data_IF_551147687937
#
_entry.id   IF_551147687937
#
_cell.length_a   1.000
_cell.length_b   1.000
_cell.length_c   1.000
_cell.angle_alpha   90.00
_cell.angle_beta   90.00
_cell.angle_gamma   90.00
#
_symmetry.space_group_name_H-M   'P 1'
#
loop_
_entity.id
_entity.type
_entity.pdbx_description
1 polymer ?
#
# COMPACT_ATOMS: atom_id res chain seq x y z
N UNK A 1 15.11 5.50 -1.52
CA UNK A 1 14.62 4.22 -1.92
C UNK A 1 13.35 3.34 -1.17
N UNK A 2 11.84 3.18 -1.18
CA UNK A 2 11.02 2.87 -0.57
C UNK A 2 11.56 1.63 -0.21
N UNK A 3 11.54 1.20 1.20
CA UNK A 3 11.36 -0.20 1.50
C UNK A 3 10.12 -0.44 2.94
N UNK A 4 8.61 -0.70 1.61
CA UNK A 4 7.47 -0.41 1.73
C UNK A 4 7.14 -1.90 2.38
N UNK A 5 6.21 -1.78 3.21
CA UNK A 5 5.02 -3.05 3.52
C UNK A 5 3.31 -2.43 3.42
N UNK A 6 2.66 -3.35 2.63
CA UNK A 6 1.29 -3.60 3.27
C UNK A 6 0.89 -3.74 4.32
N UNK A 7 -0.30 -2.63 4.92
CA UNK A 7 -0.70 -3.03 6.25
C UNK A 7 -2.57 -2.49 6.06
N UNK A 8 -2.45 -3.85 6.54
CA UNK A 8 -4.24 -3.37 6.81
C UNK A 8 -4.54 -2.63 8.32
N UNK A 9 -5.76 -2.37 8.32
CA UNK A 9 -6.28 -1.75 9.68
C UNK A 9 -6.79 -2.93 10.22
N UNK A 10 -6.55 -4.05 10.58
CA UNK A 10 -6.84 -5.01 11.19
C UNK A 10 -6.77 -5.66 12.58
N UNK A 11 -7.33 -6.02 13.51
CA UNK A 11 -6.66 -7.28 14.36
C UNK A 11 -7.33 -8.13 15.29
N UNK A 12 -7.08 -9.44 15.60
CA UNK A 12 -7.60 -10.57 15.51
C UNK A 12 -9.14 -10.92 16.26
N UNK A 13 -8.91 -9.76 17.40
CA UNK A 13 -9.84 -9.97 18.36
C UNK A 13 -11.01 -8.66 18.24
N UNK A 14 -11.16 -7.67 17.62
CA UNK A 14 -11.39 -6.43 16.82
C UNK A 14 -11.72 -5.93 15.21
N UNK A 15 -11.68 -7.28 14.69
CA UNK A 15 -11.34 -7.24 13.24
C UNK A 15 -11.19 -5.50 12.54
N UNK A 16 -11.72 -4.90 11.50
CA UNK A 16 -11.51 -3.58 11.78
C UNK A 16 -11.10 -2.73 12.69
N UNK A 17 -12.16 -2.53 13.61
CA UNK A 17 -11.74 -1.50 14.89
C UNK A 17 -10.28 -1.85 15.11
N UNK A 18 -9.33 -1.08 15.01
CA UNK A 18 -8.34 -1.29 15.36
C UNK A 18 -7.83 0.38 16.64
N UNK A 19 -7.08 0.08 17.43
CA UNK A 19 -7.12 0.94 18.48
C UNK A 19 -5.92 2.02 18.25
N UNK A 20 -5.45 2.76 18.60
CA UNK A 20 -4.55 3.65 18.69
C UNK A 20 -3.41 3.06 19.71
N UNK A 21 -3.53 2.27 20.58
CA UNK A 21 -2.48 1.57 20.89
C UNK A 21 -1.92 0.63 19.92
N UNK A 22 -2.71 0.10 19.00
CA UNK A 22 -2.14 -0.80 18.17
C UNK A 22 -1.93 -0.89 17.34
N UNK A 23 -1.92 1.02 16.35
CA UNK A 23 -1.70 1.72 15.68
C UNK A 23 -0.33 1.89 15.90
N UNK A 24 0.21 2.42 17.45
CA UNK A 24 1.22 3.02 17.52
C UNK A 24 2.45 1.52 17.88
N UNK A 25 2.08 0.01 17.89
CA UNK A 25 2.45 -0.87 18.11
C UNK A 25 2.98 -1.19 16.65
N UNK A 26 1.75 -1.02 15.73
CA UNK A 26 2.28 -1.94 14.49
C UNK A 26 3.30 -0.63 13.68
N UNK A 27 3.27 0.20 14.19
CA UNK A 27 3.88 1.29 13.28
C UNK A 27 5.33 1.70 13.93
N UNK A 28 5.73 0.68 15.39
CA UNK A 28 6.65 0.78 16.03
C UNK A 28 7.51 -0.34 15.23
N UNK A 29 7.06 -1.19 15.30
CA UNK A 29 7.37 -3.02 14.95
C UNK A 29 7.89 -2.58 12.96
N UNK A 30 7.05 -1.52 12.21
CA UNK A 30 6.92 -1.67 11.30
C UNK A 30 8.80 -0.79 11.16
N UNK A 31 8.84 0.09 11.85
CA UNK A 31 10.02 0.89 11.80
C UNK A 31 11.33 0.14 12.40
N UNK A 32 11.18 -1.09 13.28
CA UNK A 32 12.05 -1.85 14.19
C UNK A 32 12.65 -2.89 12.93
N UNK A 33 11.81 -3.02 11.99
CA UNK A 33 12.15 -3.96 10.93
C UNK A 33 12.80 -3.60 9.60
N UNK A 34 13.15 -2.04 10.14
CA UNK A 34 13.74 -0.73 8.80
C UNK A 34 13.05 -0.59 7.89
N UNK A 35 11.31 -0.75 8.08
CA UNK A 35 10.36 -0.31 6.76
C UNK A 35 10.90 1.02 6.90
N UNK A 36 10.21 1.92 6.12
CA UNK A 36 10.18 3.34 6.00
C UNK A 36 9.07 3.77 5.51
N UNK A 37 8.02 2.92 4.94
CA UNK A 37 6.84 3.31 3.85
C UNK A 37 5.93 2.02 4.23
N UNK A 38 4.55 3.06 4.10
CA UNK A 38 3.31 1.83 4.19
C UNK A 38 2.70 2.12 2.96
N UNK A 39 1.69 1.07 2.90
CA UNK A 39 0.35 1.22 1.87
C UNK A 39 -0.43 0.57 2.23
N UNK A 40 -2.05 0.93 2.46
CA UNK A 40 -3.13 0.21 2.84
C UNK A 40 -4.04 0.31 1.48
N UNK A 41 -4.67 -0.47 0.80
CA UNK A 41 -5.80 -0.92 0.20
C UNK A 41 -6.97 -0.19 0.56
N UNK A 42 -6.96 1.03 1.59
CA UNK A 42 -8.37 1.78 1.79
C UNK A 42 -7.20 2.94 2.88
N UNK A 43 -8.58 3.88 2.68
CA UNK A 43 -7.41 5.10 4.24
C UNK A 43 -7.30 4.27 5.77
N UNK A 44 -6.79 4.63 6.14
CA UNK A 44 -5.77 4.41 7.32
C UNK A 44 -7.11 5.21 8.77
N UNK A 45 -6.86 4.61 9.71
CA UNK A 45 -7.08 4.97 10.87
C UNK A 45 -5.86 6.60 11.16
N UNK A 46 -6.47 7.63 11.51
CA UNK A 46 -6.00 8.53 11.56
C UNK A 46 -4.68 8.51 12.79
N UNK A 47 -4.69 7.90 13.88
CA UNK A 47 -4.01 7.43 14.65
C UNK A 47 -3.10 6.76 14.11
N UNK A 48 -2.90 6.09 12.95
CA UNK A 48 -2.41 5.57 11.97
C UNK A 48 -0.92 6.43 11.62
N UNK A 49 -1.75 7.25 10.90
CA UNK A 49 -0.96 8.57 9.97
C UNK A 49 -0.17 9.12 11.08
N UNK A 50 -0.72 9.62 12.31
CA UNK A 50 -0.09 10.35 13.45
C UNK A 50 1.17 9.56 13.91
N UNK A 51 1.34 8.54 13.66
CA UNK A 51 2.23 7.64 14.29
C UNK A 51 3.02 7.28 13.17
N UNK A 52 2.92 7.52 11.64
CA UNK A 52 3.43 7.77 10.62
C UNK A 52 4.37 8.69 10.55
N UNK A 53 3.58 9.94 10.64
CA UNK A 53 4.21 11.11 10.85
C UNK A 53 5.37 11.32 11.95
N UNK A 54 4.94 11.07 12.87
CA UNK A 54 5.64 10.69 14.22
C UNK A 54 6.93 10.58 14.18
N UNK A 55 7.24 9.31 13.50
CA UNK A 55 8.22 8.31 13.07
C UNK A 55 9.04 8.60 11.87
N UNK A 56 8.45 8.95 10.87
CA UNK A 56 8.81 9.60 9.83
C UNK A 56 8.85 8.07 8.82
N UNK A 57 7.81 7.66 8.50
CA UNK A 57 7.37 6.58 8.10
C UNK A 57 6.59 7.22 6.35
N UNK A 58 6.50 7.00 5.68
CA UNK A 58 6.35 7.73 4.40
C UNK A 58 4.95 6.60 4.29
N UNK A 59 3.71 7.15 3.68
CA UNK A 59 2.57 6.58 3.30
C UNK A 59 1.79 6.50 1.92
N UNK A 60 1.28 5.42 1.40
CA UNK A 60 1.09 6.14 0.16
C UNK A 60 -0.32 5.49 0.56
N UNK A 61 -1.76 6.50 0.45
CA UNK A 61 -3.26 6.24 0.62
C UNK A 61 -3.85 6.02 -0.27
N UNK A 62 -4.69 5.20 -0.33
CA UNK A 62 -5.61 4.34 -0.94
C UNK A 62 -6.82 4.52 -0.84
N UNK A 63 -7.74 5.01 -2.19
CA UNK A 63 -9.25 5.19 -2.08
C UNK A 63 -9.72 3.36 -2.48
N UNK A 64 -10.06 2.68 -1.89
CA UNK A 64 -10.70 1.24 -1.42
C UNK A 64 -10.86 1.30 -3.37
N UNK A 65 -10.96 -0.02 -3.37
CA UNK A 65 -11.44 -0.37 -4.68
C UNK A 65 -10.50 -1.52 -5.18
N UNK A 66 -11.22 -2.84 -5.25
CA UNK A 66 -10.14 -3.55 -6.14
C UNK A 66 -11.04 -4.42 -6.87
N UNK A 67 -10.63 -4.48 -8.27
CA UNK A 67 -11.13 -5.07 -9.30
C UNK A 67 -12.48 -4.41 -9.88
N UNK A 68 -13.38 -3.83 -8.87
CA UNK A 68 -14.54 -3.15 -9.46
C UNK A 68 -14.10 -1.67 -9.13
N UNK A 69 -13.95 -0.62 -9.48
CA UNK A 69 -14.23 0.72 -9.44
C UNK A 69 -15.63 1.38 -8.73
N UNK A 70 -15.27 2.69 -8.25
CA UNK A 70 -16.62 3.35 -7.83
C UNK A 70 -16.82 4.20 -9.24
N UNK A 71 -18.03 4.28 -9.39
CA UNK A 71 -19.23 5.78 -10.14
C UNK A 71 -18.72 6.59 -10.09
N UNK A 72 -18.98 7.91 -10.57
CA UNK A 72 -17.99 9.04 -10.48
C UNK A 72 -19.13 9.74 -9.18
N UNK A 73 -19.64 9.34 -9.10
CA UNK A 73 -20.92 9.56 -8.16
C UNK A 73 -20.18 9.38 -6.69
N UNK A 74 -20.68 8.54 -6.45
CA UNK A 74 -19.65 7.96 -5.17
C UNK A 74 -18.49 8.06 -5.02
N UNK A 75 -17.37 7.64 -6.11
CA UNK A 75 -15.97 7.48 -5.93
C UNK A 75 -15.51 9.40 -6.06
N UNK A 76 -16.33 9.90 -6.08
CA UNK A 76 -16.21 12.13 -6.02
C UNK A 76 -16.52 12.40 -4.33
N UNK A 77 -17.00 11.63 -4.02
CA UNK A 77 -17.14 12.00 -2.40
C UNK A 77 -16.23 10.94 -1.92
N UNK A 78 -15.87 9.94 -2.34
CA UNK A 78 -14.51 9.10 -1.25
C UNK A 78 -13.54 9.98 -1.85
N UNK A 79 -13.25 10.07 -2.78
CA UNK A 79 -11.72 10.99 -2.64
C UNK A 79 -11.89 12.11 -2.35
N UNK A 80 -12.65 13.33 -2.17
CA UNK A 80 -13.30 14.22 -1.50
C UNK A 80 -12.88 14.29 0.06
N UNK A 81 -13.44 12.84 0.50
CA UNK A 81 -13.30 12.86 1.71
C UNK A 81 -12.13 12.65 2.60
N UNK A 82 -11.39 11.72 1.63
CA UNK A 82 -10.34 10.92 2.01
C UNK A 82 -8.91 11.93 1.94
N UNK A 83 -9.34 12.80 0.78
CA UNK A 83 -8.05 13.88 0.25
C UNK A 83 -8.04 15.09 1.58
N UNK A 84 -9.30 15.50 1.87
CA UNK A 84 -9.97 16.76 2.59
C UNK A 84 -9.29 15.81 4.09
N UNK A 85 -9.39 14.55 4.19
CA UNK A 85 -8.93 14.29 6.06
C UNK A 85 -7.72 14.27 6.30
N UNK A 86 -6.78 13.63 5.09
CA UNK A 86 -5.32 13.13 5.19
C UNK A 86 -4.73 14.41 4.41
N UNK A 87 -4.42 15.63 4.03
CA UNK A 87 -4.10 16.19 3.27
C UNK A 87 -2.65 16.90 3.92
N UNK A 88 -2.91 16.79 5.07
CA UNK A 88 -1.58 17.53 5.99
C UNK A 88 -1.39 16.70 6.71
N UNK A 89 -1.28 15.44 6.54
CA UNK A 89 -0.49 14.90 7.01
C UNK A 89 0.63 14.54 6.26
N UNK A 90 2.02 14.81 6.61
CA UNK A 90 3.58 14.93 5.94
C UNK A 90 3.87 13.67 5.49
N UNK A 91 3.54 12.50 6.02
CA UNK A 91 4.10 11.38 5.81
C UNK A 91 3.24 10.38 4.52
N UNK A 92 1.91 11.17 3.84
CA UNK A 92 1.28 10.91 2.31
C UNK A 92 2.39 11.70 1.32
N UNK A 93 2.96 10.78 0.34
CA UNK A 93 3.99 11.42 -0.40
C UNK A 93 3.09 10.65 -2.11
N UNK A 94 2.24 9.94 -1.68
CA UNK A 94 1.62 9.12 -2.78
C UNK A 94 -0.30 9.03 -2.56
N UNK A 95 -0.77 9.33 -3.12
CA UNK A 95 -2.38 8.62 -3.70
C UNK A 95 -2.29 7.34 -4.39
N UNK A 96 -3.07 7.05 -4.32
CA UNK A 96 -3.64 5.62 -4.62
C UNK A 96 -5.00 5.26 -5.10
N UNK A 97 -5.30 5.39 -5.97
CA UNK A 97 -6.85 5.49 -7.14
C UNK A 97 -7.64 3.90 -7.22
N UNK A 98 -7.67 3.38 -6.00
CA UNK A 98 -8.36 1.91 -6.28
C UNK A 98 -6.85 0.82 -6.47
N UNK A 99 -7.29 -0.75 -5.95
CA UNK A 99 -6.33 -1.71 -6.59
C UNK A 99 -6.90 -2.36 -7.18
N UNK A 100 -5.59 -2.87 -8.29
CA UNK A 100 -5.85 -4.46 -9.22
C UNK A 100 -7.33 -4.60 -10.23
N UNK A 101 -7.30 -2.96 -10.36
CA UNK A 101 -8.14 -2.55 -11.74
C UNK A 101 -9.74 -1.60 -10.91
N UNK A 102 -9.52 -1.67 -9.82
CA UNK A 102 -10.49 -1.54 -8.84
C UNK A 102 -10.02 0.31 -9.19
N UNK A 103 -9.64 1.01 -10.21
CA UNK A 103 -9.45 2.49 -10.53
C UNK A 103 -10.48 3.03 -11.37
N UNK A 104 -10.95 4.64 -10.77
CA UNK A 104 -12.21 5.20 -12.06
C UNK A 104 -11.43 6.36 -12.74
N UNK A 105 -10.52 6.37 -13.98
CA UNK A 105 -9.50 7.63 -14.59
C UNK A 105 -10.35 8.87 -14.51
N UNK A 106 -11.89 8.76 -14.10
CA UNK A 106 -12.30 10.29 -14.06
C UNK A 106 -11.91 10.71 -12.79
N UNK A 107 -11.69 10.10 -11.65
CA UNK A 107 -11.42 10.35 -10.38
C UNK A 107 -10.32 10.70 -10.01
N UNK A 108 -9.45 10.63 -10.82
CA UNK A 108 -7.82 10.69 -10.85
C UNK A 108 -7.55 12.49 -10.51
N UNK A 109 -8.21 13.29 -12.02
CA UNK A 109 -7.86 14.80 -10.91
C UNK A 109 -8.60 15.60 -10.13
N UNK A 110 -9.85 14.95 -9.00
CA UNK A 110 -9.99 15.21 -8.09
C UNK A 110 -9.13 15.64 -6.97
N UNK A 111 -8.27 14.26 -6.95
CA UNK A 111 -7.08 13.76 -6.34
C UNK A 111 -6.00 15.32 -6.10
N UNK A 112 -5.93 16.26 -7.13
CA UNK A 112 -5.37 17.17 -7.32
C UNK A 112 -6.17 18.44 -7.10
N UNK A 113 -7.56 18.16 -6.88
CA UNK A 113 -8.26 19.35 -7.12
C UNK A 113 -8.56 19.41 -5.45
N UNK A 114 -8.03 18.59 -4.61
CA UNK A 114 -8.31 18.50 -3.38
C UNK A 114 -6.93 18.46 -2.26
N UNK A 115 -6.10 17.93 -2.76
CA UNK A 115 -4.46 18.68 -2.40
C UNK A 115 -4.08 19.32 -3.32
N UNK A 116 -3.96 20.39 -3.30
CA UNK A 116 -3.88 22.26 -4.02
C UNK A 116 -2.71 22.23 -3.74
N UNK A 117 -1.82 22.13 -2.68
CA UNK A 117 -0.66 22.55 -2.20
C UNK A 117 0.44 21.81 -3.06
N UNK A 118 0.35 20.19 -2.60
CA UNK A 118 1.76 19.71 -2.70
C UNK A 118 1.27 18.57 -3.66
N UNK A 119 0.13 18.47 -4.53
CA UNK A 119 -0.32 17.67 -5.61
C UNK A 119 0.64 16.41 -6.00
N UNK A 120 0.32 15.52 -5.28
CA UNK A 120 0.77 14.29 -4.75
C UNK A 120 0.50 13.72 -5.96
N UNK A 121 1.36 12.42 -6.27
CA UNK A 121 1.55 11.62 -7.47
C UNK A 121 0.25 11.02 -7.16
N UNK A 122 -0.78 10.64 -8.33
CA UNK A 122 -1.61 9.43 -8.51
C UNK A 122 -1.38 8.01 -9.03
N UNK A 123 -1.34 7.18 -8.67
CA UNK A 123 -1.22 5.64 -9.04
C UNK A 123 -2.48 4.65 -9.26
N UNK A 124 -2.28 3.81 -10.18
CA UNK A 124 -2.90 2.78 -10.29
C UNK A 124 -2.37 1.49 -9.97
N UNK A 125 -2.30 0.95 -8.44
CA UNK A 125 -1.87 -0.52 -8.21
C UNK A 125 -2.00 -1.35 -9.10
N UNK A 126 -0.83 -2.15 -9.57
CA UNK A 126 -1.16 -3.01 -10.56
C UNK A 126 -0.79 -2.58 -11.90
N UNK A 127 -1.02 -1.37 -12.40
CA UNK A 127 -0.68 -0.59 -13.68
C UNK A 127 0.57 -0.34 -13.76
N UNK A 128 0.82 0.56 -15.18
CA UNK A 128 1.65 1.03 -15.75
C UNK A 128 1.09 2.44 -15.96
N UNK A 129 1.42 3.65 -14.86
CA UNK A 129 0.84 4.77 -14.52
C UNK A 129 1.64 6.20 -14.37
N UNK A 130 1.16 7.13 -14.88
CA UNK A 130 2.31 8.15 -14.54
C UNK A 130 3.54 8.64 -14.57
N UNK A 131 4.13 7.34 -15.35
CA UNK A 131 5.65 7.13 -15.50
C UNK A 131 6.27 6.34 -14.00
N UNK A 132 5.02 5.80 -13.74
CA UNK A 132 5.54 4.94 -12.49
C UNK A 132 5.01 3.25 -12.59
N UNK A 133 6.06 2.11 -12.73
CA UNK A 133 5.20 0.54 -12.64
C UNK A 133 5.73 0.28 -11.83
N UNK A 134 4.19 -0.19 -11.29
CA UNK A 134 3.64 -0.36 -10.18
C UNK A 134 2.97 -1.95 -9.90
N UNK A 135 3.63 -3.28 -10.78
CA UNK A 135 3.36 -4.12 -10.64
C UNK A 135 3.04 -4.83 -9.65
N UNK A 136 2.06 -6.01 -9.74
CA UNK A 136 2.07 -6.56 -8.33
C UNK A 136 2.51 -8.11 -8.74
N UNK A 137 3.29 -8.52 -8.03
CA UNK A 137 3.81 -9.80 -7.99
C UNK A 137 4.29 -10.06 -9.06
N UNK A 138 6.05 -9.06 -9.21
CA UNK A 138 6.61 -9.31 -10.37
C UNK A 138 7.50 -10.67 -10.28
N UNK A 139 7.57 -11.45 -11.68
CA UNK A 139 8.67 -12.86 -11.23
C UNK A 139 10.30 -12.12 -11.08
N UNK A 140 10.93 -12.83 -10.67
CA UNK A 140 12.67 -12.23 -10.45
C UNK A 140 13.09 -11.81 -11.76
N UNK A 141 12.62 -12.54 -12.87
CA UNK A 141 13.20 -12.18 -14.17
C UNK A 141 12.11 -11.27 -14.93
N UNK A 142 11.14 -10.69 -14.29
CA UNK A 142 10.34 -10.16 -15.26
C UNK A 142 10.86 -8.57 -14.77
N UNK A 143 11.11 -8.39 -13.70
CA UNK A 143 11.85 -6.97 -13.33
C UNK A 143 13.19 -6.71 -14.06
N UNK A 144 14.08 -7.74 -14.38
CA UNK A 144 15.17 -7.72 -14.94
C UNK A 144 14.73 -6.95 -16.67
N UNK A 145 13.84 -8.09 -16.97
CA UNK A 145 13.27 -7.21 -18.57
C UNK A 145 13.24 -5.76 -18.64
N UNK A 146 12.15 -5.61 -17.36
CA UNK A 146 12.28 -3.95 -17.29
C UNK A 146 12.67 -3.06 -17.04
N UNK A 147 13.85 -3.37 -16.68
CA UNK A 147 15.35 -2.34 -16.92
C UNK A 147 15.95 -2.30 -17.95
N UNK A 148 15.80 -3.57 -18.80
CA UNK A 148 16.35 -3.31 -19.93
C UNK A 148 15.76 -2.14 -20.98
N UNK A 149 14.26 -2.26 -21.18
CA UNK A 149 13.55 -1.85 -22.26
C UNK A 149 12.82 -0.25 -21.08
N UNK A 150 12.98 -0.24 -20.13
CA UNK A 150 11.88 0.73 -19.32
C UNK A 150 12.70 1.71 -19.14
N UNK A 151 11.87 2.86 -19.02
CA UNK A 151 12.08 4.10 -18.97
C UNK A 151 11.53 4.68 -17.54
N UNK A 152 10.32 4.10 -17.14
CA UNK A 152 9.71 4.16 -15.80
C UNK A 152 10.42 3.91 -14.31
N UNK A 153 10.09 4.13 -13.30
CA UNK A 153 9.91 4.12 -11.97
C UNK A 153 9.47 3.13 -11.90
N UNK A 154 10.42 2.18 -11.43
CA UNK A 154 9.81 0.77 -10.89
C UNK A 154 9.59 0.85 -9.34
N UNK A 155 8.56 -0.06 -8.86
CA UNK A 155 8.01 0.52 -7.67
C UNK A 155 6.74 -0.55 -7.53
N UNK A 156 6.94 -1.57 -7.12
CA UNK A 156 6.32 -2.50 -6.98
C UNK A 156 5.40 -2.54 -5.84
N UNK A 157 3.96 -2.55 -6.04
CA UNK A 157 3.03 -1.82 -4.88
C UNK A 157 2.43 -3.00 -4.07
N UNK A 158 2.81 -4.29 -4.60
CA UNK A 158 2.93 -5.69 -4.17
C UNK A 158 3.98 -7.01 -4.51
N UNK A 159 5.01 -7.73 -3.74
CA UNK A 159 5.53 -8.44 -4.09
C UNK A 159 5.97 -9.65 -2.52
N UNK A 160 6.67 -10.42 -3.31
CA UNK A 160 7.31 -11.72 -1.71
C UNK A 160 5.71 -11.94 -1.08
N UNK A 161 4.49 -12.27 -1.31
CA UNK A 161 3.36 -12.85 -0.88
C UNK A 161 3.74 -14.26 -0.62
N UNK A 162 4.44 -14.51 1.14
CA UNK A 162 4.66 -14.95 1.75
C UNK A 162 4.42 -16.55 1.58
N UNK A 163 2.91 -16.41 1.75
CA UNK A 163 1.92 -17.81 1.45
C UNK A 163 1.94 -18.46 -0.15
N UNK A 164 1.38 -17.22 -0.81
CA UNK A 164 1.23 -17.78 -1.96
C UNK A 164 2.89 -18.16 -3.00
N UNK A 165 4.11 -17.65 -2.65
CA UNK A 165 5.16 -17.78 -3.38
C UNK A 165 5.81 -19.17 -2.73
N UNK A 166 5.57 -20.12 -1.72
CA UNK A 166 5.54 -20.63 -1.35
C UNK A 166 7.47 -20.93 -0.50
N UNK A 167 7.75 -19.21 -0.30
CA UNK A 167 9.40 -19.52 0.51
C UNK A 167 8.94 -19.07 0.85
N UNK A 168 8.02 -18.38 2.02
CA UNK A 168 7.69 -17.98 3.32
C UNK A 168 8.39 -16.21 3.38
N UNK A 169 9.31 -15.71 2.13
CA UNK A 169 10.01 -14.49 2.12
C UNK A 169 11.49 -14.72 2.00
N UNK A 170 11.80 -15.97 2.03
CA UNK A 170 13.11 -16.18 1.87
C UNK A 170 14.04 -15.68 0.35
N UNK A 171 13.08 -15.52 -0.37
CA UNK A 171 13.90 -14.76 -1.65
C UNK A 171 13.99 -13.11 -1.99
N UNK A 172 13.13 -12.85 -0.62
CA UNK A 172 13.27 -10.92 -0.53
C UNK A 172 14.72 -10.83 -0.59
N UNK A 173 15.91 -11.35 -0.37
CA UNK A 173 17.48 -10.56 -0.41
C UNK A 173 17.88 -10.57 -2.40
N UNK A 174 17.49 -11.59 -2.95
CA UNK A 174 17.49 -11.96 -4.31
C UNK A 174 16.73 -11.12 -4.95
N UNK A 175 15.64 -10.70 -4.74
CA UNK A 175 14.48 -9.35 -5.78
C UNK A 175 15.81 -8.28 -5.22
N UNK A 176 15.42 -7.88 -3.95
CA UNK A 176 16.21 -6.79 -3.86
C UNK A 176 17.48 -6.28 -4.36
N UNK A 177 18.37 -7.35 -3.85
CA UNK A 177 19.51 -7.30 -4.79
C UNK A 177 20.31 -6.77 -6.32
N UNK A 178 19.29 -7.70 -6.75
CA UNK A 178 18.95 -7.47 -8.43
C UNK A 178 18.13 -6.28 -8.76
N UNK A 179 17.01 -6.39 -8.29
CA UNK A 179 16.64 -5.13 -8.47
C UNK A 179 17.33 -3.53 -8.03
N UNK A 180 17.92 -3.72 -7.06
CA UNK A 180 18.25 -2.68 -6.70
C UNK A 180 19.79 -2.22 -7.63
N UNK A 181 20.30 -3.26 -8.15
CA UNK A 181 20.88 -2.40 -9.75
C UNK A 181 20.49 -1.97 -10.67
N UNK A 182 19.83 -1.72 -10.47
CA UNK A 182 18.90 -0.59 -11.56
C UNK A 182 18.51 0.90 -10.92
N UNK A 183 18.87 2.10 -11.37
CA UNK A 183 18.96 3.09 -10.78
C UNK A 183 16.99 3.37 -11.17
N UNK A 184 16.05 3.04 -12.06
CA UNK A 184 15.61 3.14 -11.72
C UNK A 184 14.08 2.47 -10.74
N UNK A 185 14.98 1.44 -10.41
CA UNK A 185 14.11 0.71 -9.01
C UNK A 185 14.18 1.61 -7.82
N UNK A 186 12.80 2.06 -7.57
CA UNK A 186 12.46 3.17 -6.32
C UNK A 186 12.18 2.80 -4.68
N UNK A 187 12.18 0.96 -5.03
CA UNK A 187 12.02 -0.18 -4.02
C UNK A 187 10.73 -0.60 -4.02
N UNK A 188 9.69 -0.62 -3.29
CA UNK A 188 8.54 -1.37 -3.46
C UNK A 188 7.56 -1.62 -1.94
N UNK A 189 6.67 -2.76 -2.07
CA UNK A 189 6.10 -2.70 -0.64
C UNK A 189 5.85 -4.14 -0.80
N UNK A 190 6.14 -4.90 0.17
CA UNK A 190 6.01 -6.36 0.94
C UNK A 190 4.92 -6.39 0.88
N UNK A 191 4.13 -7.95 0.65
CA UNK A 191 2.85 -7.84 0.78
C UNK A 191 3.18 -8.70 2.25
N UNK A 192 2.49 -9.13 3.04
CA UNK A 192 2.15 -8.51 4.26
C UNK A 192 2.54 -7.83 5.47
N UNK A 193 2.26 -7.09 6.05
CA UNK A 193 2.62 -6.92 7.75
C UNK A 193 1.38 -7.76 8.30
N UNK A 194 1.65 -8.46 8.25
CA UNK A 194 0.73 -9.47 9.88
C UNK A 194 -0.43 -10.24 9.41
N UNK A 195 -0.83 -11.40 9.72
CA UNK A 195 -2.18 -12.27 9.07
C UNK A 195 -3.37 -11.41 9.80
N UNK A 196 -4.22 -11.55 8.71
CA UNK A 196 -5.61 -10.87 9.09
C UNK A 196 -7.04 -11.74 9.47
N UNK A 197 -6.45 -12.98 10.06
CA UNK A 197 -7.44 -13.74 10.18
C UNK A 197 -8.47 -13.68 11.68
N UNK A 198 -9.53 -13.02 11.21
CA UNK A 198 -10.48 -12.92 12.57
C UNK A 198 -10.73 -13.71 13.75
N UNK A 199 -10.98 -13.66 15.04
CA UNK A 199 -11.60 -14.59 15.68
C UNK A 199 -13.03 -14.86 15.51
N UNK A 200 -13.20 -16.04 15.16
CA UNK A 200 -14.79 -16.63 15.04
C UNK A 200 -15.43 -16.58 16.47
N UNK A 201 -16.10 -15.61 17.01
CA UNK A 201 -16.87 -16.02 17.82
C UNK A 201 -17.71 -17.28 18.14
N UNK A 202 -18.91 -17.36 17.14
CA UNK A 202 -19.64 -18.57 16.51
C UNK A 202 -18.47 -19.47 16.29
N UNK A 203 -17.61 -19.87 16.38
CA UNK A 203 -16.82 -21.61 16.07
C UNK A 203 -15.82 -21.15 17.09
N UNK A 204 -16.18 -20.88 18.58
CA UNK A 204 -15.41 -21.25 19.74
C UNK A 204 -13.78 -20.35 19.66
N UNK A 205 -13.88 -19.35 19.35
CA UNK A 205 -12.74 -18.71 18.91
C UNK A 205 -11.46 -19.35 18.32
N UNK A 206 -12.23 -19.58 17.21
CA UNK A 206 -10.80 -20.73 16.16
C UNK A 206 -10.83 -19.11 15.28
N UNK A 207 -9.53 -19.20 14.87
CA UNK A 207 -9.47 -18.22 13.67
C UNK A 207 -9.67 -18.25 12.38
N UNK A 208 -10.33 -17.18 11.88
CA UNK A 208 -11.05 -17.50 10.44
C UNK A 208 -9.94 -16.74 9.16
N UNK A 209 -9.37 -18.05 8.64
CA UNK A 209 -8.29 -18.09 7.91
C UNK A 209 -8.62 -17.70 6.41
N UNK A 210 -8.31 -16.39 5.43
CA UNK A 210 -8.36 -16.85 4.11
C UNK A 210 -7.95 -17.73 3.77
N UNK A 211 -9.21 -18.96 3.12
CA UNK A 211 -8.37 -20.39 2.43
C UNK A 211 -8.81 -19.76 0.94
#
# INVERSE_FOLDING_TARGET
VVKGINRHSFSVDGGRATSAAMSRQDALLIKEMNMNAVRSHYAPDEHFLDMCDSLGIVYMDELAGWQNCYDEKVGSKLVKEMVQRDVNHPSIIIWSNGNEGGWNYQLDKLFAQYDKLQKRHVVHPWADFNDLDTHHYPAYLTGVARFTNGYKVFMPTEFMHAMYDQGGGAGLRDFWDRWNTNPLFAGGFIWVFCDEAPKRSDKGGILDSDK
#
